data_IF_956050713129
#
_entry.id   IF_956050713129
#
_cell.length_a   1.000
_cell.length_b   1.000
_cell.length_c   1.000
_cell.angle_alpha   90.00
_cell.angle_beta   90.00
_cell.angle_gamma   90.00
#
_symmetry.space_group_name_H-M   'P 1'
#
loop_
_entity.id
_entity.type
_entity.pdbx_description
1 polymer ?
#
# COMPACT_ATOMS: atom_id res chain seq x y z
N UNK A 1 -28.34 29.20 -22.53
CA UNK A 1 -26.81 28.54 -23.51
C UNK A 1 -25.80 29.25 -22.85
N UNK A 2 -24.74 28.69 -22.30
CA UNK A 2 -23.77 29.09 -21.92
C UNK A 2 -22.98 28.26 -20.58
N UNK A 3 -22.14 27.01 -21.14
CA UNK A 3 -21.52 26.25 -20.00
C UNK A 3 -20.38 27.01 -20.05
N UNK A 4 -20.38 27.72 -18.58
CA UNK A 4 -18.72 28.21 -18.24
C UNK A 4 -17.76 27.29 -17.18
N UNK A 5 -16.92 26.48 -18.13
CA UNK A 5 -16.43 25.59 -17.61
C UNK A 5 -15.50 26.15 -16.37
N UNK A 6 -15.62 27.08 -15.23
CA UNK A 6 -14.93 26.96 -14.42
C UNK A 6 -14.17 25.91 -13.26
N UNK A 7 -13.72 24.98 -13.96
CA UNK A 7 -13.12 23.81 -12.39
C UNK A 7 -12.25 24.51 -11.71
N UNK A 8 -12.49 25.38 -10.83
CA UNK A 8 -11.95 26.07 -10.18
C UNK A 8 -12.01 24.98 -8.76
N UNK A 9 -11.33 23.42 -8.75
CA UNK A 9 -11.46 22.55 -7.83
C UNK A 9 -9.93 22.37 -7.97
N UNK A 10 -9.09 23.08 -6.98
CA UNK A 10 -8.14 23.09 -5.84
C UNK A 10 -7.98 21.81 -5.77
N UNK A 11 -7.29 21.07 -6.35
CA UNK A 11 -6.87 19.94 -5.58
C UNK A 11 -6.50 19.77 -4.52
N UNK A 12 -7.24 19.19 -3.25
CA UNK A 12 -6.73 18.90 -2.60
C UNK A 12 -5.67 18.93 -2.10
N UNK A 13 -5.11 19.96 -1.04
CA UNK A 13 -3.70 18.97 -0.73
C UNK A 13 -3.80 18.15 0.19
N UNK A 14 -2.30 17.07 -0.79
CA UNK A 14 -2.08 16.02 0.70
C UNK A 14 -2.55 15.78 1.63
N UNK A 15 -4.09 15.17 1.35
CA UNK A 15 -4.97 14.68 2.18
C UNK A 15 -3.68 12.97 2.31
N UNK A 16 -3.30 13.14 3.24
CA UNK A 16 -2.68 11.82 3.85
C UNK A 16 -2.96 10.75 4.09
N UNK A 17 -3.14 10.39 2.93
CA UNK A 17 -3.73 8.46 2.45
C UNK A 17 -3.23 8.04 3.61
N UNK A 18 -3.79 6.97 4.71
CA UNK A 18 -3.03 6.25 5.06
C UNK A 18 -2.45 5.29 4.38
N UNK A 19 -1.34 5.16 3.96
CA UNK A 19 -0.73 4.27 3.48
C UNK A 19 -0.54 2.69 3.66
N UNK A 20 -0.62 1.74 3.40
CA UNK A 20 -1.25 0.13 3.69
C UNK A 20 0.44 -0.61 3.35
N UNK A 21 0.88 -1.27 4.29
CA UNK A 21 1.95 -2.05 3.76
C UNK A 21 1.23 -3.06 2.71
N UNK A 22 2.66 -3.74 2.14
CA UNK A 22 1.61 -5.48 1.43
C UNK A 22 1.54 -6.24 2.55
N UNK A 23 2.19 -6.31 3.93
CA UNK A 23 1.57 -7.24 4.90
C UNK A 23 0.26 -6.92 5.07
N UNK A 24 -0.05 -5.58 5.32
CA UNK A 24 -1.30 -5.62 5.85
C UNK A 24 -2.33 -5.44 5.15
N UNK A 25 -2.14 -5.46 3.87
CA UNK A 25 -2.88 -5.56 2.79
C UNK A 25 -3.27 -7.12 2.64
N UNK A 26 -1.57 -7.94 3.02
CA UNK A 26 -2.47 -9.36 2.46
C UNK A 26 -3.18 -10.19 3.67
N UNK A 27 -2.88 -9.61 4.86
CA UNK A 27 -3.65 -9.68 6.02
C UNK A 27 -5.28 -9.56 5.95
N UNK A 28 -5.51 -8.14 5.49
CA UNK A 28 -6.51 -7.69 5.53
C UNK A 28 -7.27 -8.44 4.54
N UNK A 29 -7.28 -8.82 3.54
CA UNK A 29 -7.76 -10.03 2.00
C UNK A 29 -7.67 -10.93 2.85
N UNK A 30 -7.21 -11.54 4.07
CA UNK A 30 -7.05 -13.22 4.52
C UNK A 30 -6.05 -13.87 3.94
N UNK A 31 -5.62 -13.76 3.15
CA UNK A 31 -4.20 -14.20 2.12
C UNK A 31 -3.29 -14.63 2.99
N UNK A 32 -2.66 -16.04 2.26
CA UNK A 32 -1.59 -16.74 2.64
C UNK A 32 -0.48 -15.82 1.55
N UNK A 33 0.74 -16.16 2.34
CA UNK A 33 2.00 -14.89 1.62
C UNK A 33 2.20 -16.29 0.15
N UNK A 34 1.52 -17.57 0.30
CA UNK A 34 2.16 -18.52 -0.71
C UNK A 34 0.92 -18.36 -1.63
N UNK A 35 -0.30 -17.55 -1.46
CA UNK A 35 -1.02 -17.81 -2.46
C UNK A 35 -0.85 -16.85 -3.15
N UNK A 36 -0.88 -15.34 -2.88
CA UNK A 36 0.50 -14.39 -3.51
C UNK A 36 1.17 -14.32 -4.13
N UNK A 37 2.02 -15.19 -3.82
CA UNK A 37 3.50 -15.42 -4.63
C UNK A 37 3.52 -16.05 -5.60
N UNK A 38 2.12 -17.40 -5.60
CA UNK A 38 1.68 -18.13 -6.50
C UNK A 38 1.18 -17.40 -7.59
N UNK A 39 0.20 -16.37 -7.26
CA UNK A 39 -0.70 -15.92 -8.15
C UNK A 39 0.53 -14.92 -8.93
N UNK A 40 1.32 -14.20 -8.57
CA UNK A 40 2.50 -13.26 -9.13
C UNK A 40 3.51 -13.92 -9.77
N UNK A 41 3.82 -15.08 -9.26
CA UNK A 41 4.74 -15.98 -10.36
C UNK A 41 6.31 -15.77 -9.62
N UNK A 42 6.34 -15.33 -8.53
CA UNK A 42 7.72 -14.97 -7.26
C UNK A 42 7.47 -16.35 -6.49
N UNK A 43 8.60 -16.11 -6.05
CA UNK A 43 8.85 -17.45 -4.83
C UNK A 43 7.96 -16.14 -3.40
N UNK A 44 7.54 -16.95 -2.47
CA UNK A 44 7.41 -16.90 -1.09
C UNK A 44 7.73 -16.24 -0.28
N UNK A 45 9.24 -16.62 -0.34
CA UNK A 45 10.50 -15.55 0.15
C UNK A 45 10.29 -14.63 0.01
N UNK A 46 10.96 -14.04 -1.41
CA UNK A 46 10.84 -12.82 -1.97
C UNK A 46 9.63 -12.32 -1.65
N UNK A 47 8.11 -12.42 -1.38
CA UNK A 47 7.35 -11.87 -0.82
C UNK A 47 7.07 -11.56 0.59
N UNK A 48 7.83 -12.62 1.34
CA UNK A 48 8.18 -11.83 2.56
C UNK A 48 8.84 -11.17 3.22
N UNK A 49 10.25 -11.05 2.07
CA UNK A 49 10.77 -10.36 2.06
C UNK A 49 10.81 -8.59 2.09
N UNK A 50 9.58 -8.70 0.93
CA UNK A 50 9.53 -6.95 0.34
C UNK A 50 8.29 -6.65 2.04
N UNK A 51 7.70 -7.80 2.23
CA UNK A 51 6.83 -7.48 2.96
C UNK A 51 6.96 -7.26 4.80
N UNK A 52 8.60 -6.97 4.75
CA UNK A 52 9.61 -6.47 5.92
C UNK A 52 10.09 -4.92 5.58
N UNK A 53 10.74 -5.18 4.12
CA UNK A 53 11.38 -4.28 3.85
C UNK A 53 11.04 -3.94 2.15
N UNK A 54 10.45 -2.85 1.63
CA UNK A 54 9.96 -2.91 0.38
C UNK A 54 10.24 -1.57 -0.33
N UNK A 55 11.74 -1.23 0.53
CA UNK A 55 12.37 -0.20 0.19
C UNK A 55 12.76 -0.61 -1.85
N UNK A 56 13.22 -1.82 -1.68
CA UNK A 56 13.94 -1.75 -3.28
C UNK A 56 13.08 -2.83 -4.13
N UNK A 57 11.41 -2.45 -4.15
CA UNK A 57 10.78 -3.30 -4.67
C UNK A 57 10.64 -2.91 -6.22
N UNK A 58 10.98 -3.53 -7.07
CA UNK A 58 10.87 -3.83 -8.54
C UNK A 58 9.35 -2.98 -8.92
N UNK A 59 9.47 -1.81 -9.78
CA UNK A 59 8.42 -1.31 -9.86
C UNK A 59 7.41 -2.23 -10.61
N UNK A 60 7.66 -2.85 -11.46
CA UNK A 60 6.68 -4.02 -12.30
C UNK A 60 6.19 -4.80 -10.88
N UNK A 61 6.48 -5.13 -10.36
CA UNK A 61 6.36 -5.96 -9.34
C UNK A 61 5.10 -5.20 -8.63
N UNK A 62 5.61 -4.02 -7.56
CA UNK A 62 4.35 -3.09 -7.36
C UNK A 62 2.87 -2.77 -8.09
N UNK A 63 3.59 -2.78 -9.65
CA UNK A 63 2.46 -2.63 -10.05
C UNK A 63 1.68 -3.46 -10.28
N UNK A 64 2.06 -4.92 -9.95
CA UNK A 64 1.46 -6.15 -9.83
C UNK A 64 0.80 -6.75 -8.75
N UNK A 65 1.45 -6.31 -7.92
CA UNK A 65 0.92 -5.86 -6.43
C UNK A 65 -0.58 -4.83 -6.19
N UNK A 66 -0.41 -3.86 -6.66
CA UNK A 66 -1.37 -3.20 -6.63
C UNK A 66 -2.31 -3.20 -7.61
N UNK A 67 -2.11 -4.11 -8.63
CA UNK A 67 -3.58 -4.46 -9.54
C UNK A 67 -3.87 -5.72 -8.99
N UNK A 68 -3.65 -6.57 -8.36
CA UNK A 68 -3.66 -7.62 -7.25
C UNK A 68 -5.01 -7.08 -6.54
N UNK A 69 -4.71 -6.14 -5.77
CA UNK A 69 -5.42 -5.67 -4.43
C UNK A 69 -6.31 -4.77 -4.62
N UNK A 70 -6.62 -4.58 -6.50
CA UNK A 70 -7.03 -3.46 -6.92
C UNK A 70 -7.49 -2.30 -5.72
N UNK A 71 -6.15 -1.34 -5.75
CA UNK A 71 -5.47 -0.21 -5.00
C UNK A 71 -4.75 0.85 -5.81
N UNK A 72 -4.16 2.19 -5.86
CA UNK A 72 -3.30 2.48 -6.36
C UNK A 72 -2.33 2.46 -6.07
N UNK A 73 -1.38 2.67 -6.47
CA UNK A 73 0.06 2.18 -6.16
C UNK A 73 0.75 3.38 -4.95
N UNK A 74 0.08 4.57 -5.25
CA UNK A 74 0.48 5.53 -4.15
C UNK A 74 0.11 5.27 -2.69
N UNK A 75 -1.35 4.35 -2.68
CA UNK A 75 -1.42 3.77 -1.19
C UNK A 75 -0.96 2.33 -0.46
N UNK A 76 0.38 2.39 -1.29
CA UNK A 76 1.16 1.48 -0.56
C UNK A 76 2.22 2.12 -0.17
N UNK A 77 2.78 1.86 1.08
CA UNK A 77 4.08 1.97 1.78
C UNK A 77 5.22 1.27 1.61
N UNK A 78 6.22 1.98 0.73
CA UNK A 78 7.23 1.32 0.25
C UNK A 78 8.36 1.77 0.97
N UNK A 79 8.45 1.01 2.22
CA UNK A 79 9.47 1.12 3.07
C UNK A 79 9.98 0.06 3.79
N UNK A 80 10.57 0.08 4.81
CA UNK A 80 11.07 -0.64 6.72
C UNK A 80 9.66 -1.10 7.06
N UNK A 81 9.08 -1.80 7.58
CA UNK A 81 8.24 -2.11 8.61
C UNK A 81 8.64 -1.22 10.20
N UNK A 82 9.89 -0.73 9.99
CA UNK A 82 10.65 -0.15 11.18
C UNK A 82 10.44 1.17 11.49
N UNK A 83 9.97 1.50 9.94
CA UNK A 83 9.90 3.09 9.55
C UNK A 83 8.04 3.53 9.36
N UNK A 84 7.29 2.71 10.20
CA UNK A 84 6.19 2.61 10.44
C UNK A 84 5.65 3.53 11.39
N UNK A 85 6.59 3.49 12.73
CA UNK A 85 6.72 3.71 13.43
C UNK A 85 5.18 4.20 13.81
N UNK A 86 4.34 3.43 14.18
CA UNK A 86 3.18 3.33 14.43
C UNK A 86 2.72 4.40 15.93
N UNK A 87 2.34 5.45 15.84
CA UNK A 87 1.58 6.71 16.53
C UNK A 87 0.27 5.49 17.56
N UNK A 88 0.63 4.35 17.73
CA UNK A 88 0.35 3.53 19.10
C UNK A 88 1.04 4.48 20.10
N UNK A 89 0.86 5.51 20.43
CA UNK A 89 0.94 6.16 22.38
C UNK A 89 -0.75 5.82 22.57
N UNK A 90 -1.17 4.73 22.94
CA UNK A 90 -1.26 4.45 24.18
C UNK A 90 -3.18 5.32 24.54
N UNK A 91 -3.87 4.52 23.78
CA UNK A 91 -4.92 5.19 24.71
C UNK A 91 -5.73 4.27 25.97
N UNK A 92 -4.19 4.48 26.47
CA UNK A 92 -4.72 3.66 27.65
C UNK A 92 -4.28 5.15 29.08
N UNK A 93 -4.90 6.00 28.83
CA UNK A 93 -5.13 6.98 29.88
C UNK A 93 -7.04 6.45 30.56
N UNK A 94 -7.16 5.55 31.46
CA UNK A 94 -8.70 5.71 31.89
C UNK A 94 -8.19 5.29 33.41
#
# INVERSE_FOLDING_TARGET
MQFVWESNGKLKGDAEVEKLTLRALRVNYSLSPKEVADCLGIPQHTLLSYEEDSSEIPIQLANDLANYYDISLDSIFFGKNSDLKQKFKNKNNR
#
